data_IF_733758364977
#
_entry.id   IF_733758364977
#
_cell.length_a   1.000
_cell.length_b   1.000
_cell.length_c   1.000
_cell.angle_alpha   90.00
_cell.angle_beta   90.00
_cell.angle_gamma   90.00
#
_symmetry.space_group_name_H-M   'P 1'
#
loop_
_entity.id
_entity.type
_entity.pdbx_description
1 polymer ?
#
# COMPACT_ATOMS: atom_id res chain seq x y z
N UNK A 1 -28.56 -12.86 32.00
CA UNK A 1 -27.65 -11.52 31.34
C UNK A 1 -26.46 -11.48 30.42
N UNK A 2 -25.90 -12.75 29.81
CA UNK A 2 -24.43 -12.75 29.58
C UNK A 2 -25.26 -13.13 27.94
N UNK A 3 -26.51 -13.92 28.14
CA UNK A 3 -27.29 -14.12 26.57
C UNK A 3 -27.40 -13.03 25.95
N UNK A 4 -27.97 -11.88 26.37
CA UNK A 4 -28.34 -10.47 25.80
C UNK A 4 -27.24 -10.08 24.83
N UNK A 5 -25.77 -10.22 25.34
CA UNK A 5 -24.29 -9.12 24.87
C UNK A 5 -24.67 -9.95 23.66
N UNK A 6 -24.44 -11.46 23.25
CA UNK A 6 -23.90 -12.21 22.40
C UNK A 6 -24.54 -11.62 21.10
N UNK A 7 -25.74 -11.91 20.85
CA UNK A 7 -26.61 -11.61 20.35
C UNK A 7 -26.99 -10.35 19.39
N UNK A 8 -25.76 -8.80 20.15
CA UNK A 8 -25.70 -7.88 19.25
C UNK A 8 -23.99 -7.40 18.97
N UNK A 9 -23.18 -8.30 19.29
CA UNK A 9 -21.50 -8.38 19.13
C UNK A 9 -21.36 -9.20 18.02
N UNK A 10 -22.19 -10.07 17.64
CA UNK A 10 -21.74 -11.11 16.46
C UNK A 10 -22.28 -10.51 15.46
N UNK A 11 -23.18 -9.94 15.33
CA UNK A 11 -23.63 -8.93 14.01
C UNK A 11 -22.51 -8.27 13.25
N UNK A 12 -21.83 -7.30 14.50
CA UNK A 12 -21.20 -6.01 14.48
C UNK A 12 -19.62 -6.86 13.96
N UNK A 13 -19.50 -7.87 14.57
CA UNK A 13 -17.79 -8.57 14.17
C UNK A 13 -17.95 -9.02 13.01
N UNK A 14 -19.05 -9.63 12.40
CA UNK A 14 -19.28 -9.53 10.94
C UNK A 14 -19.06 -8.76 10.20
N UNK A 15 -20.02 -7.21 10.56
CA UNK A 15 -20.57 -6.21 10.06
C UNK A 15 -18.75 -5.56 9.61
N UNK A 16 -17.78 -5.58 10.74
CA UNK A 16 -16.35 -5.32 10.72
C UNK A 16 -15.62 -5.95 9.87
N UNK A 17 -15.81 -7.38 10.00
CA UNK A 17 -14.90 -8.02 8.86
C UNK A 17 -15.53 -8.06 7.77
N UNK A 18 -16.80 -7.93 7.48
CA UNK A 18 -16.83 -7.59 5.73
C UNK A 18 -16.38 -6.38 5.05
N UNK A 19 -16.51 -5.40 6.20
CA UNK A 19 -16.01 -4.12 5.77
C UNK A 19 -14.42 -4.13 5.49
N UNK A 20 -13.55 -4.64 6.36
CA UNK A 20 -12.30 -4.65 6.33
C UNK A 20 -11.76 -5.81 5.41
N UNK A 21 -12.63 -7.03 4.98
CA UNK A 21 -12.45 -7.55 3.52
C UNK A 21 -12.40 -7.05 2.86
N UNK A 22 -13.92 -5.72 2.02
CA UNK A 22 -13.78 -5.12 1.17
C UNK A 22 -12.82 -4.35 1.05
N UNK A 23 -12.55 -3.09 1.66
CA UNK A 23 -11.21 -2.84 1.61
C UNK A 23 -10.13 -3.51 0.93
N UNK A 24 -9.79 -4.76 1.62
CA UNK A 24 -8.10 -5.08 1.22
C UNK A 24 -8.63 -5.61 0.36
N UNK A 25 -9.44 -6.23 -0.36
CA UNK A 25 -9.53 -6.52 -1.78
C UNK A 25 -9.77 -5.94 -3.01
N UNK A 26 -9.55 -4.55 -2.42
CA UNK A 26 -9.47 -3.90 -3.21
C UNK A 26 -7.62 -3.29 -3.68
N UNK A 27 -6.83 -3.98 -2.13
CA UNK A 27 -5.46 -4.03 -2.81
C UNK A 27 -4.98 -5.43 -2.65
N UNK A 28 -5.65 -6.48 -2.92
CA UNK A 28 -5.47 -7.54 -3.96
C UNK A 28 -5.95 -7.70 -5.27
N UNK A 29 -6.15 -6.64 -5.98
CA UNK A 29 -5.62 -6.43 -7.27
C UNK A 29 -4.65 -5.61 -7.72
N UNK A 30 -4.02 -6.40 -8.85
CA UNK A 30 -2.76 -6.15 -9.38
C UNK A 30 -2.80 -5.52 -10.62
N UNK A 31 -1.96 -4.57 -10.64
CA UNK A 31 -2.05 -3.69 -12.06
C UNK A 31 -0.87 -3.81 -12.55
N UNK A 32 -1.06 -2.76 -13.49
CA UNK A 32 0.95 -2.77 -14.38
C UNK A 32 1.84 -3.29 -13.29
N UNK A 33 2.74 -4.39 -14.12
CA UNK A 33 3.68 -4.92 -12.84
C UNK A 33 3.37 -5.74 -11.67
N UNK A 34 1.74 -5.64 -11.80
CA UNK A 34 1.91 -6.25 -9.80
C UNK A 34 1.64 -5.41 -9.08
N UNK A 35 2.40 -4.01 -9.48
CA UNK A 35 2.03 -2.84 -8.58
C UNK A 35 0.20 -2.29 -7.52
N UNK A 36 -0.02 -1.33 -7.20
CA UNK A 36 -1.26 -1.12 -6.76
C UNK A 36 -1.59 0.26 -7.41
N UNK A 37 -2.55 0.13 -8.00
CA UNK A 37 -3.17 1.69 -8.84
C UNK A 37 -3.01 2.51 -7.62
N UNK A 38 -2.42 3.54 -8.10
CA UNK A 38 -1.99 4.99 -7.21
C UNK A 38 -3.53 6.06 -7.39
N UNK A 39 -3.48 6.44 -5.87
CA UNK A 39 -4.87 7.36 -5.75
C UNK A 39 -4.50 8.66 -6.16
N UNK A 40 -4.42 9.30 -7.58
CA UNK A 40 -4.29 10.45 -8.01
C UNK A 40 -4.52 11.69 -7.07
N UNK A 41 -5.77 11.70 -6.37
CA UNK A 41 -6.55 12.29 -5.70
C UNK A 41 -5.89 13.02 -4.52
N UNK A 42 -4.82 11.76 -3.98
CA UNK A 42 -3.76 12.31 -2.67
C UNK A 42 -2.96 13.44 -3.32
N UNK A 43 -2.62 14.32 -2.92
CA UNK A 43 -1.71 15.39 -2.99
C UNK A 43 -0.17 14.92 -2.58
N UNK A 44 -0.24 14.21 -1.36
CA UNK A 44 1.56 13.28 -1.27
C UNK A 44 2.09 12.52 -2.13
N UNK A 45 1.12 12.03 -2.85
CA UNK A 45 1.39 11.03 -4.67
C UNK A 45 2.04 12.06 -4.85
N UNK A 46 2.22 13.03 -5.33
CA UNK A 46 2.60 14.21 -6.60
C UNK A 46 4.75 14.78 -6.48
N UNK A 47 4.72 14.22 -4.99
CA UNK A 47 6.29 14.48 -4.71
C UNK A 47 7.39 13.58 -5.19
N UNK A 48 6.87 11.89 -5.25
CA UNK A 48 8.31 10.73 -5.29
C UNK A 48 7.47 9.88 -6.25
N UNK A 49 7.47 10.79 -7.45
CA UNK A 49 7.39 9.58 -8.86
C UNK A 49 8.41 8.61 -8.92
N UNK A 50 7.76 7.10 -8.56
CA UNK A 50 8.38 5.45 -8.59
C UNK A 50 8.77 5.73 -9.81
N UNK A 51 8.04 5.63 -11.10
CA UNK A 51 8.59 5.33 -12.32
C UNK A 51 8.43 6.45 -12.94
N UNK A 52 9.06 5.74 -14.26
CA UNK A 52 9.28 7.10 -15.43
C UNK A 52 8.10 7.37 -16.33
N UNK A 53 7.21 6.70 -15.81
CA UNK A 53 5.61 7.55 -16.65
C UNK A 53 5.23 8.32 -16.44
N UNK A 54 4.52 9.20 -17.75
CA UNK A 54 3.67 10.52 -17.48
C UNK A 54 2.51 9.82 -16.45
N UNK A 55 2.02 11.61 -15.68
CA UNK A 55 0.94 11.03 -15.63
C UNK A 55 -0.27 11.17 -16.22
N UNK A 56 -1.13 10.09 -15.94
CA UNK A 56 -1.91 9.36 -15.18
C UNK A 56 -1.16 7.96 -15.03
N UNK A 57 0.15 7.69 -15.41
CA UNK A 57 0.11 6.37 -15.64
C UNK A 57 1.10 6.22 -14.19
N UNK A 58 1.56 6.69 -13.61
CA UNK A 58 2.61 7.22 -12.71
C UNK A 58 2.35 6.53 -11.47
N UNK A 59 2.88 5.44 -10.93
CA UNK A 59 3.23 4.49 -9.77
C UNK A 59 3.36 5.55 -8.58
N UNK A 60 3.63 5.68 -7.23
CA UNK A 60 4.06 6.53 -6.19
C UNK A 60 4.60 5.38 -5.38
N UNK A 61 5.79 5.46 -4.59
CA UNK A 61 6.00 4.70 -3.35
C UNK A 61 5.11 4.77 -2.22
N UNK A 62 4.52 6.24 -2.13
CA UNK A 62 3.63 6.22 -1.02
C UNK A 62 2.44 5.08 -1.12
N UNK A 63 1.91 5.04 -2.03
CA UNK A 63 0.73 4.06 -2.26
C UNK A 63 0.82 2.78 -1.67
N UNK A 64 2.09 2.17 -2.47
CA UNK A 64 3.26 0.66 -2.73
C UNK A 64 3.53 0.75 -0.91
N UNK A 65 3.92 1.63 -0.30
CA UNK A 65 4.14 1.26 1.46
C UNK A 65 2.95 1.07 1.84
N UNK A 66 1.96 1.90 1.92
CA UNK A 66 0.72 2.00 2.56
C UNK A 66 -0.15 0.57 2.05
N UNK A 67 -0.10 0.32 0.86
CA UNK A 67 -0.63 -1.31 0.43
C UNK A 67 0.13 -2.09 0.84
N UNK A 68 1.61 -2.31 0.78
CA UNK A 68 1.87 -3.42 1.55
C UNK A 68 1.70 -3.40 3.43
N UNK A 69 2.00 -2.87 4.09
CA UNK A 69 1.72 -2.33 5.36
C UNK A 69 -0.16 -2.71 5.75
N UNK A 70 -0.41 -2.14 4.92
CA UNK A 70 -2.21 -2.68 5.02
C UNK A 70 -2.21 -3.62 4.31
N UNK A 71 -1.90 -4.47 3.64
CA UNK A 71 -1.67 -6.12 3.49
C UNK A 71 -1.61 -7.03 4.96
N UNK A 72 -0.15 -6.95 4.86
CA UNK A 72 0.38 -7.26 6.47
C UNK A 72 -0.70 -6.94 7.97
N UNK A 73 -1.26 -6.10 8.00
CA UNK A 73 -2.15 -5.58 8.88
C UNK A 73 -3.50 -6.15 8.88
N UNK A 74 -3.92 -6.00 7.71
CA UNK A 74 -4.79 -7.22 7.20
C UNK A 74 -5.08 -8.73 7.86
N UNK A 75 -3.68 -9.13 7.06
CA UNK A 75 -3.26 -10.73 7.44
C UNK A 75 -2.99 -11.02 9.08
N UNK A 76 -2.55 -9.91 9.70
CA UNK A 76 -2.66 -10.02 11.15
C UNK A 76 -3.90 -10.38 11.70
N UNK A 77 -5.18 -9.48 11.05
CA UNK A 77 -6.33 -9.44 11.17
C UNK A 77 -7.37 -10.82 11.29
N UNK A 78 -6.69 -11.21 9.93
CA UNK A 78 -7.60 -12.69 9.50
C UNK A 78 -7.16 -13.74 10.34
N UNK A 79 -5.70 -13.87 10.78
CA UNK A 79 -5.22 -15.46 11.54
C UNK A 79 -5.75 -14.86 12.92
N UNK A 80 -5.42 -13.43 13.74
CA UNK A 80 -5.63 -13.38 15.01
C UNK A 80 -7.22 -13.51 15.33
N UNK A 81 -7.80 -12.73 14.85
CA UNK A 81 -9.48 -11.95 14.95
C UNK A 81 -10.35 -13.05 14.76
N UNK A 82 -10.19 -13.12 12.92
CA UNK A 82 -11.21 -14.42 12.56
C UNK A 82 -10.52 -15.47 12.19
N UNK A 83 -10.10 -15.93 12.52
CA UNK A 83 -9.19 -17.05 12.58
C UNK A 83 -9.74 -17.85 10.79
N UNK A 84 -9.07 -17.26 10.16
CA UNK A 84 -8.49 -17.73 8.50
C UNK A 84 -7.49 -17.59 7.89
N UNK A 85 -6.53 -18.60 8.55
CA UNK A 85 -5.22 -18.99 8.07
C UNK A 85 -5.12 -18.77 6.82
N UNK A 86 -5.82 -19.33 5.69
CA UNK A 86 -5.47 -19.32 4.47
C UNK A 86 -5.85 -17.91 4.10
N UNK A 87 -6.31 -17.31 4.27
CA UNK A 87 -6.84 -15.92 3.62
C UNK A 87 -5.75 -15.12 4.02
N UNK A 88 -5.40 -15.24 5.65
CA UNK A 88 -3.99 -14.01 6.09
C UNK A 88 -2.46 -14.64 5.22
N UNK A 89 -2.26 -16.19 4.51
CA UNK A 89 -0.96 -16.42 3.78
C UNK A 89 -1.40 -16.13 2.58
N UNK A 90 -2.43 -15.66 1.84
CA UNK A 90 -2.46 -15.41 0.64
C UNK A 90 -2.61 -13.67 0.60
N UNK A 91 -2.91 -12.66 1.80
CA UNK A 91 -2.38 -11.62 1.95
C UNK A 91 -1.08 -10.96 2.28
N UNK A 92 -0.25 -12.35 2.87
CA UNK A 92 1.24 -11.77 3.24
C UNK A 92 2.17 -12.22 2.05
N UNK A 93 1.78 -13.59 1.08
CA UNK A 93 1.83 -13.52 -0.37
C UNK A 93 2.00 -12.47 -1.13
N UNK A 94 0.59 -11.66 -0.93
CA UNK A 94 0.63 -10.70 -2.03
C UNK A 94 1.41 -9.49 -1.69
N UNK A 95 1.55 -9.19 -0.06
CA UNK A 95 2.51 -8.15 0.10
C UNK A 95 4.13 -8.60 0.03
N UNK A 96 4.51 -9.71 -0.10
CA UNK A 96 5.72 -9.81 -0.46
C UNK A 96 6.23 -9.93 -2.00
N UNK A 97 5.04 -10.25 -2.86
CA UNK A 97 4.82 -9.88 -4.58
C UNK A 97 5.14 -8.84 -4.97
N UNK A 98 4.30 -7.90 -4.11
CA UNK A 98 4.42 -6.16 -3.98
C UNK A 98 5.68 -5.67 -3.91
N UNK A 99 6.25 -6.34 -2.61
CA UNK A 99 7.97 -5.56 -2.66
C UNK A 99 8.75 -5.92 -3.58
N UNK A 100 8.03 -7.19 -4.03
CA UNK A 100 9.57 -7.63 -5.29
C UNK A 100 9.00 -6.85 -5.94
N UNK A 101 8.20 -6.63 -6.81
CA UNK A 101 7.49 -6.17 -8.02
C UNK A 101 7.84 -4.82 -7.83
N UNK A 102 7.40 -3.72 -6.88
CA UNK A 102 8.23 -2.86 -6.39
C UNK A 102 9.62 -2.39 -6.74
N UNK A 103 10.03 -3.15 -6.31
CA UNK A 103 11.66 -3.20 -5.88
C UNK A 103 12.19 -3.05 -7.39
N UNK A 104 11.57 -4.21 -8.12
CA UNK A 104 12.02 -4.56 -9.55
C UNK A 104 12.02 -3.22 -10.51
N UNK A 105 10.74 -2.80 -10.29
CA UNK A 105 10.02 -1.20 -11.05
C UNK A 105 10.88 -0.59 -11.01
N UNK A 106 11.98 0.17 -9.34
CA UNK A 106 12.48 1.16 -8.53
C UNK A 106 13.94 1.07 -9.52
N UNK A 107 14.04 0.04 -9.73
CA UNK A 107 15.24 -0.72 -10.54
C UNK A 107 15.80 0.00 -11.81
N UNK A 108 14.74 0.60 -12.39
CA UNK A 108 14.67 1.42 -13.78
C UNK A 108 15.69 2.55 -13.21
N UNK A 109 16.32 2.32 -13.24
CA UNK A 109 17.61 3.94 -14.03
C UNK A 109 17.42 4.81 -12.62
N UNK A 110 18.42 4.46 -11.22
CA UNK A 110 19.33 5.84 -11.41
C UNK A 110 20.34 5.89 -12.07
N UNK A 111 19.72 6.16 -13.50
CA UNK A 111 20.92 6.70 -14.68
C UNK A 111 20.63 8.79 -14.14
N UNK A 112 21.87 8.89 -12.99
CA UNK A 112 22.55 9.88 -13.55
C UNK A 112 21.74 10.99 -13.43
N UNK A 113 20.98 11.13 -11.75
CA UNK A 113 20.99 12.87 -11.03
C UNK A 113 21.73 12.55 -10.23
N UNK A 114 22.54 13.09 -10.24
CA UNK A 114 23.50 13.58 -8.88
C UNK A 114 22.35 15.00 -8.35
N UNK A 115 21.97 14.63 -7.26
CA UNK A 115 20.79 15.50 -6.69
C UNK A 115 21.89 16.72 -6.24
N UNK A 116 22.42 17.61 -6.86
CA UNK A 116 22.32 18.65 -6.29
C UNK A 116 21.84 19.11 -5.15
N UNK A 117 22.47 19.44 -4.12
CA UNK A 117 21.68 19.59 -2.69
C UNK A 117 20.84 21.09 -3.44
N UNK A 118 19.93 21.53 -3.49
CA UNK A 118 18.92 22.26 -3.44
C UNK A 118 19.62 23.09 -2.28
N UNK A 119 20.88 23.70 -2.35
CA UNK A 119 20.83 24.71 -1.01
C UNK A 119 22.36 25.67 -1.41
N UNK A 120 22.80 26.05 -2.46
CA UNK A 120 23.66 26.74 -2.57
C UNK A 120 23.69 27.81 -3.12
N UNK A 121 22.90 28.69 -3.31
CA UNK A 121 22.77 30.34 -4.40
C UNK A 121 23.65 31.45 -3.41
N UNK A 122 24.75 31.13 -4.64
CA UNK A 122 26.01 31.83 -4.63
C UNK A 122 25.52 33.55 -4.51
N UNK A 123 26.00 34.44 -3.22
CA UNK A 123 25.97 35.75 -3.35
C UNK A 123 28.28 35.64 -3.72
N UNK A 124 28.59 35.65 -4.83
CA UNK A 124 29.05 37.23 -5.32
C UNK A 124 29.91 38.13 -4.27
N UNK A 125 30.86 38.57 -5.18
CA UNK A 125 32.12 39.33 -5.27
C UNK A 125 31.15 40.86 -5.26
N UNK A 126 31.47 40.99 -3.89
CA UNK A 126 32.31 42.73 -4.25
C UNK A 126 33.33 42.92 -3.07
#
# INVERSE_FOLDING_TARGET
MWCLLSHSVIPLVLFFKQRIRNLVNFLLYRDWKDIIKPDYSIWEESSDASTSLSIPLRYYRFTQIQGHHGLLAAAMMEEKYFKDTKRAELLRKRAQDLSTSFKNCSGMKRKGTSSKSFGRTTKSDR
#
